data_IF_207728112589
#
_entry.id   IF_207728112589
#
_cell.length_a   1.000
_cell.length_b   1.000
_cell.length_c   1.000
_cell.angle_alpha   90.00
_cell.angle_beta   90.00
_cell.angle_gamma   90.00
#
_symmetry.space_group_name_H-M   'P 1'
#
loop_
_entity.id
_entity.type
_entity.pdbx_description
1 polymer ?
#
# COMPACT_ATOMS: atom_id res chain seq x y z
N UNK A 1 4.65 40.08 4.60
CA UNK A 1 3.96 41.26 5.51
C UNK A 1 2.48 41.08 5.09
N UNK A 2 2.02 41.00 6.06
CA UNK A 2 0.35 40.87 6.79
C UNK A 2 0.26 39.33 6.55
N UNK A 3 0.22 38.74 7.95
CA UNK A 3 -0.28 37.52 8.43
C UNK A 3 0.57 37.66 10.12
N UNK A 4 -0.80 38.66 10.93
CA UNK A 4 -0.21 38.52 12.13
C UNK A 4 -1.68 39.62 12.68
N UNK A 5 -3.02 39.88 12.96
CA UNK A 5 -2.68 40.51 13.87
C UNK A 5 -4.71 40.61 13.92
N UNK A 6 -5.26 39.89 14.54
CA UNK A 6 -6.81 39.60 14.79
C UNK A 6 -7.25 38.84 15.69
N UNK A 7 -6.02 37.98 16.38
CA UNK A 7 -6.30 37.11 17.63
C UNK A 7 -5.41 37.34 18.59
N UNK A 8 -6.01 38.43 19.71
CA UNK A 8 -5.31 38.85 21.11
C UNK A 8 -6.45 39.81 21.48
N UNK A 9 -7.22 40.31 21.07
CA UNK A 9 -7.90 40.95 21.99
C UNK A 9 -9.46 40.82 22.40
N UNK A 10 -9.67 39.86 22.89
CA UNK A 10 -10.80 39.24 23.83
C UNK A 10 -10.48 38.04 24.51
N UNK A 11 -9.34 38.05 25.18
CA UNK A 11 -8.49 36.99 25.91
C UNK A 11 -7.98 37.45 27.62
N UNK A 12 -8.24 38.81 27.27
CA UNK A 12 -7.79 39.29 28.84
C UNK A 12 -9.31 39.69 29.82
N UNK A 13 -10.54 39.54 29.54
CA UNK A 13 -11.48 39.75 29.91
C UNK A 13 -12.17 38.37 31.05
N UNK A 14 -11.67 37.35 30.38
CA UNK A 14 -12.55 36.01 30.99
C UNK A 14 -11.69 35.14 32.37
N UNK A 15 -10.67 35.46 32.92
CA UNK A 15 -9.63 35.09 33.60
C UNK A 15 -9.64 35.15 34.93
N UNK A 16 -10.99 36.08 35.68
CA UNK A 16 -11.07 35.65 36.87
C UNK A 16 -12.23 35.87 37.62
N UNK A 17 -13.30 34.24 37.60
CA UNK A 17 -14.38 34.43 37.95
C UNK A 17 -14.12 32.59 38.62
N UNK A 18 -13.99 31.94 39.25
CA UNK A 18 -14.15 30.81 39.75
C UNK A 18 -15.79 31.02 40.38
N UNK A 19 -16.51 30.59 39.14
CA UNK A 19 -18.28 30.53 39.23
C UNK A 19 -18.95 29.55 38.61
N UNK A 20 -19.52 28.92 39.48
CA UNK A 20 -20.38 27.90 38.24
C UNK A 20 -20.99 28.13 36.97
N UNK A 21 -21.06 28.81 36.12
CA UNK A 21 -21.12 29.48 34.79
C UNK A 21 -19.60 28.99 34.18
N UNK A 22 -18.74 28.84 34.74
CA UNK A 22 -17.26 28.41 33.93
C UNK A 22 -17.27 26.97 33.54
N UNK A 23 -17.56 25.83 34.05
CA UNK A 23 -18.06 24.84 33.50
C UNK A 23 -19.21 24.74 32.78
N UNK A 24 -20.30 25.57 32.68
CA UNK A 24 -21.30 25.40 31.91
C UNK A 24 -20.73 26.34 30.31
N UNK A 25 -20.08 27.12 30.53
CA UNK A 25 -19.35 27.89 29.50
C UNK A 25 -18.55 26.75 28.44
N UNK A 26 -17.80 25.82 29.25
CA UNK A 26 -16.40 25.18 29.08
C UNK A 26 -17.14 23.63 28.30
N UNK A 27 -18.32 23.53 29.04
CA UNK A 27 -19.35 22.53 28.34
C UNK A 27 -20.03 22.60 27.18
N UNK A 28 -20.27 24.21 27.20
CA UNK A 28 -20.98 25.03 25.75
C UNK A 28 -19.67 25.00 24.68
N UNK A 29 -18.64 25.21 25.39
CA UNK A 29 -17.69 24.88 24.41
C UNK A 29 -17.27 24.09 23.82
N UNK A 30 -17.23 23.10 24.71
CA UNK A 30 -17.01 21.51 24.50
C UNK A 30 -18.21 21.39 23.07
N UNK A 31 -19.29 21.37 23.07
CA UNK A 31 -20.45 21.18 22.67
C UNK A 31 -20.63 21.88 21.45
N UNK A 32 -20.51 23.19 21.29
CA UNK A 32 -20.09 24.25 19.92
C UNK A 32 -18.46 23.93 19.33
N UNK A 33 -17.34 23.21 19.85
CA UNK A 33 -16.42 23.13 18.77
C UNK A 33 -16.32 21.58 18.99
N UNK A 34 -16.70 20.50 19.61
CA UNK A 34 -16.84 19.55 19.44
C UNK A 34 -17.34 18.97 18.18
N UNK A 35 -18.14 19.78 17.33
CA UNK A 35 -18.94 19.29 16.25
C UNK A 35 -18.46 19.93 15.04
N UNK A 36 -17.39 20.37 15.23
CA UNK A 36 -17.26 21.97 14.13
C UNK A 36 -15.68 21.48 13.50
N UNK A 37 -15.21 20.41 13.77
CA UNK A 37 -13.97 19.32 13.59
C UNK A 37 -14.09 18.21 12.41
N UNK A 38 -15.44 17.48 12.48
CA UNK A 38 -15.25 15.87 12.15
C UNK A 38 -16.04 15.91 11.00
N UNK A 39 -16.40 16.76 10.07
CA UNK A 39 -16.81 16.24 8.43
C UNK A 39 -15.37 16.34 7.56
N UNK A 40 -14.56 16.55 7.45
CA UNK A 40 -13.02 16.10 6.48
C UNK A 40 -13.88 15.08 5.92
N UNK A 41 -14.81 14.82 4.66
CA UNK A 41 -14.93 14.19 3.50
C UNK A 41 -14.32 12.75 3.96
N UNK A 42 -15.67 11.85 4.91
CA UNK A 42 -15.34 10.36 5.15
C UNK A 42 -15.03 9.57 3.90
N UNK A 43 -15.24 9.84 2.84
CA UNK A 43 -14.28 9.06 1.70
C UNK A 43 -13.03 8.69 1.36
N UNK A 44 -12.32 10.29 1.72
CA UNK A 44 -11.11 10.21 1.62
C UNK A 44 -10.14 10.17 2.39
N UNK A 45 -10.65 9.48 3.37
CA UNK A 45 -9.90 9.29 4.93
C UNK A 45 -9.63 7.30 5.01
N UNK A 46 -8.19 7.35 5.89
CA UNK A 46 -8.40 5.99 6.42
C UNK A 46 -8.09 6.10 7.90
N UNK A 47 -8.33 7.37 8.42
CA UNK A 47 -8.67 7.28 10.00
C UNK A 47 -9.19 6.42 10.94
N UNK A 48 -8.60 5.59 11.47
CA UNK A 48 -8.72 4.32 11.64
C UNK A 48 -9.16 3.21 11.68
N UNK A 49 -8.37 2.89 10.18
CA UNK A 49 -8.78 1.51 9.41
C UNK A 49 -7.02 1.16 9.85
N UNK A 50 -7.22 -0.24 9.82
CA UNK A 50 -5.96 -1.07 10.08
C UNK A 50 -5.50 -1.27 8.41
N UNK A 51 -3.93 -1.42 8.49
CA UNK A 51 -3.27 -1.93 6.78
C UNK A 51 -2.16 -3.28 7.48
N UNK A 52 -2.11 -3.83 6.03
CA UNK A 52 -0.73 -4.95 6.61
C UNK A 52 0.00 -4.48 5.15
N UNK A 53 1.01 -4.33 5.00
CA UNK A 53 1.77 -3.93 3.69
C UNK A 53 3.26 -4.98 3.57
N UNK A 54 2.99 -5.78 2.91
CA UNK A 54 4.26 -6.71 2.66
C UNK A 54 5.23 -6.12 2.33
N UNK A 55 6.63 -6.08 2.99
CA UNK A 55 8.08 -5.47 1.87
C UNK A 55 8.01 -4.24 1.93
N UNK A 56 7.43 -3.70 2.91
CA UNK A 56 7.53 -2.06 3.43
C UNK A 56 8.46 -1.29 3.65
N UNK A 57 9.90 -2.25 3.57
CA UNK A 57 11.45 -1.12 3.82
C UNK A 57 11.99 -0.22 2.59
N UNK A 58 11.25 -1.05 1.54
CA UNK A 58 12.08 -0.35 0.31
C UNK A 58 10.99 -0.20 -1.02
N UNK A 59 11.39 0.73 -1.87
CA UNK A 59 10.68 0.76 -3.17
C UNK A 59 9.05 1.24 -2.97
N UNK A 60 8.34 0.35 -3.73
CA UNK A 60 6.95 0.65 -3.91
C UNK A 60 6.12 0.40 -2.61
N UNK A 61 6.58 -0.98 -1.56
CA UNK A 61 6.09 -0.80 -0.38
C UNK A 61 6.30 0.06 0.37
N UNK A 62 7.30 0.90 0.52
CA UNK A 62 8.12 2.10 1.36
C UNK A 62 7.20 2.88 1.36
N UNK A 63 6.67 3.37 0.36
CA UNK A 63 6.03 4.62 -0.03
C UNK A 63 4.86 4.60 0.02
N UNK A 64 4.16 3.30 0.07
CA UNK A 64 2.61 2.61 0.12
C UNK A 64 2.40 3.02 1.22
N UNK A 65 3.25 2.04 2.39
CA UNK A 65 3.16 2.58 4.14
C UNK A 65 2.94 3.82 4.36
N UNK A 66 3.89 4.78 4.18
CA UNK A 66 3.85 6.31 4.11
C UNK A 66 2.84 7.08 3.42
N UNK A 67 2.09 7.10 2.59
CA UNK A 67 0.69 7.02 2.06
C UNK A 67 -0.37 6.83 2.33
N UNK A 68 -0.36 5.66 3.14
CA UNK A 68 -1.57 4.56 3.73
C UNK A 68 -1.71 5.41 5.25
N UNK A 69 -0.37 5.94 6.33
CA UNK A 69 -0.19 6.38 7.17
C UNK A 69 -0.62 7.87 7.54
N UNK A 70 -0.29 8.15 6.22
CA UNK A 70 -0.48 9.86 5.44
C UNK A 70 -1.90 10.05 5.24
N UNK A 71 -2.83 9.22 5.53
CA UNK A 71 -4.11 9.39 4.93
C UNK A 71 -4.86 8.68 6.23
N UNK A 72 -3.93 8.57 7.40
CA UNK A 72 -4.77 8.41 8.66
C UNK A 72 -4.64 6.84 9.12
N UNK A 73 -4.21 5.55 8.20
CA UNK A 73 -3.96 4.20 8.46
C UNK A 73 -3.07 4.06 9.74
N UNK A 74 -3.41 3.29 10.53
CA UNK A 74 -2.54 2.24 11.32
C UNK A 74 -2.05 0.89 10.64
N UNK A 75 -0.79 1.64 10.38
CA UNK A 75 0.29 0.12 9.59
C UNK A 75 1.00 -0.85 9.84
N UNK A 76 0.69 -2.26 9.73
CA UNK A 76 1.98 -3.01 9.77
C UNK A 76 2.81 -3.54 8.83
N UNK A 77 4.04 -3.77 8.42
CA UNK A 77 4.68 -4.00 7.64
C UNK A 77 5.67 -5.10 8.46
N UNK A 78 6.48 -5.63 7.28
CA UNK A 78 7.01 -6.69 7.35
C UNK A 78 8.31 -6.72 6.56
N UNK A 79 9.89 -6.97 6.57
CA UNK A 79 10.83 -7.37 5.64
C UNK A 79 11.71 -8.47 6.42
N UNK A 80 12.59 -9.00 5.15
CA UNK A 80 13.89 -9.46 6.15
C UNK A 80 14.76 -9.08 6.90
N UNK A 81 15.09 -7.84 6.65
CA UNK A 81 16.31 -7.13 7.48
C UNK A 81 15.73 -6.32 8.52
N UNK A 82 15.94 -6.94 9.90
CA UNK A 82 15.69 -6.46 10.83
C UNK A 82 15.94 -4.92 11.43
N UNK A 83 17.23 -4.67 10.81
CA UNK A 83 18.45 -3.40 10.45
C UNK A 83 17.38 -2.24 9.66
N UNK A 84 17.25 -2.94 8.71
CA UNK A 84 16.55 -2.16 7.69
C UNK A 84 15.12 -1.16 8.04
N UNK A 85 14.31 -2.68 8.84
CA UNK A 85 13.42 -2.29 9.40
C UNK A 85 13.12 -1.65 10.76
N UNK A 86 14.16 -1.66 11.75
CA UNK A 86 13.72 -0.51 12.34
C UNK A 86 14.53 0.81 12.07
N UNK A 87 15.24 0.99 11.07
CA UNK A 87 15.53 2.29 10.50
C UNK A 87 14.22 2.93 10.02
N UNK A 88 13.63 2.42 9.49
CA UNK A 88 11.69 2.79 8.60
C UNK A 88 11.25 3.19 9.95
N UNK A 89 11.21 2.18 10.67
CA UNK A 89 10.08 2.35 11.85
C UNK A 89 10.29 3.60 12.74
N UNK A 90 11.32 4.04 12.78
CA UNK A 90 12.30 5.35 13.57
C UNK A 90 11.83 6.69 12.39
N UNK A 91 12.13 6.42 11.07
CA UNK A 91 11.78 7.18 10.26
C UNK A 91 10.28 7.53 10.26
N UNK A 92 8.85 6.75 10.33
CA UNK A 92 7.49 6.73 10.06
C UNK A 92 7.19 7.38 11.62
N UNK A 93 7.67 6.96 12.80
CA UNK A 93 7.73 7.49 14.12
C UNK A 93 8.24 9.42 13.95
N UNK A 94 9.14 9.71 13.27
CA UNK A 94 9.69 10.79 13.31
C UNK A 94 8.26 12.21 12.97
N UNK A 95 7.43 11.00 12.20
CA UNK A 95 6.51 11.78 11.32
C UNK A 95 5.51 12.18 11.69
N UNK A 96 5.41 11.29 13.10
CA UNK A 96 4.05 10.66 13.69
C UNK A 96 3.43 9.55 13.50
N UNK A 97 3.57 8.88 12.40
CA UNK A 97 2.91 8.02 11.63
C UNK A 97 2.63 7.21 12.25
N UNK A 98 1.64 5.99 12.48
CA UNK A 98 1.23 5.12 13.71
C UNK A 98 1.71 3.78 12.35
N UNK A 99 2.96 3.36 12.51
CA UNK A 99 3.52 2.32 11.62
C UNK A 99 4.64 1.40 12.93
N UNK A 100 4.02 -0.11 13.14
CA UNK A 100 4.53 -1.34 13.09
C UNK A 100 5.37 -2.18 12.34
N UNK A 101 6.19 -2.99 12.91
CA UNK A 101 6.53 -4.48 11.66
C UNK A 101 6.99 -5.36 12.72
N UNK A 102 7.01 -6.33 12.01
CA UNK A 102 8.02 -7.63 12.23
C UNK A 102 9.02 -8.25 10.87
N UNK A 103 10.26 -8.87 11.60
CA UNK A 103 11.11 -9.47 10.59
C UNK A 103 9.61 -10.76 9.85
N UNK A 104 9.92 -11.02 8.79
CA UNK A 104 9.12 -12.03 7.94
C UNK A 104 9.84 -12.41 6.86
N UNK A 105 9.99 -13.71 6.33
CA UNK A 105 9.97 -13.95 4.88
C UNK A 105 9.17 -14.37 4.22
N UNK A 106 8.65 -14.14 3.53
CA UNK A 106 7.16 -14.29 2.78
C UNK A 106 7.09 -15.78 2.21
N UNK A 107 8.11 -16.06 1.41
CA UNK A 107 8.82 -17.02 1.20
C UNK A 107 8.48 -18.91 1.70
N UNK A 108 8.27 -18.06 3.31
CA UNK A 108 8.32 -18.93 4.28
C UNK A 108 7.02 -19.38 4.80
N UNK A 109 6.52 -20.35 4.65
CA UNK A 109 4.92 -20.77 5.25
C UNK A 109 4.59 -20.39 6.31
N UNK A 110 5.56 -20.99 7.75
CA UNK A 110 5.65 -20.72 9.17
C UNK A 110 5.32 -19.19 9.41
N UNK A 111 6.54 -18.32 8.64
CA UNK A 111 6.42 -17.33 8.72
C UNK A 111 5.35 -16.41 8.50
N UNK A 112 4.76 -16.89 7.07
CA UNK A 112 3.30 -16.05 6.83
C UNK A 112 2.33 -16.63 8.19
N UNK A 113 2.20 -17.44 8.77
CA UNK A 113 1.37 -17.93 9.44
C UNK A 113 1.26 -16.81 10.95
N UNK A 114 2.94 -17.27 11.13
CA UNK A 114 3.29 -15.99 12.71
C UNK A 114 2.85 -14.65 12.45
N UNK A 115 3.40 -13.92 11.26
CA UNK A 115 3.28 -12.88 10.98
C UNK A 115 1.74 -12.14 11.11
N UNK A 116 0.70 -13.15 10.28
CA UNK A 116 -0.78 -12.40 10.62
C UNK A 116 -1.16 -13.06 11.69
N UNK A 117 -0.95 -14.06 12.73
CA UNK A 117 -1.12 -14.36 13.70
C UNK A 117 -0.35 -12.81 14.79
N UNK A 118 0.12 -12.35 14.68
CA UNK A 118 1.11 -11.42 15.07
C UNK A 118 -0.01 -10.12 14.57
N UNK A 119 -0.23 -9.48 13.43
CA UNK A 119 -1.30 -8.92 13.12
C UNK A 119 -2.86 -8.99 13.90
N UNK A 120 -2.96 -10.44 13.72
CA UNK A 120 -4.42 -10.30 14.42
C UNK A 120 -4.64 -9.59 16.19
N UNK A 121 -3.42 -10.07 16.59
CA UNK A 121 -2.89 -9.58 17.98
C UNK A 121 -3.01 -8.43 18.27
N UNK A 122 -2.45 -7.25 17.36
CA UNK A 122 -2.39 -5.94 17.56
C UNK A 122 -3.68 -5.43 16.90
N UNK A 123 -4.37 -5.70 16.32
CA UNK A 123 -5.85 -5.04 15.54
C UNK A 123 -6.61 -5.77 16.07
N UNK A 124 -7.23 -6.48 17.01
CA UNK A 124 -7.73 -7.34 17.50
C UNK A 124 -8.92 -8.04 16.64
N UNK A 125 -8.13 -8.73 15.94
CA UNK A 125 -8.57 -9.57 15.20
C UNK A 125 -9.58 -9.09 14.11
N UNK A 126 -9.27 -7.83 13.47
CA UNK A 126 -9.97 -6.92 12.80
C UNK A 126 -8.87 -6.40 11.59
N UNK A 127 -8.50 -6.44 10.25
CA UNK A 127 -7.55 -5.77 9.23
C UNK A 127 -8.81 -5.36 8.27
N UNK A 128 -8.38 -3.81 7.62
CA UNK A 128 -8.99 -3.72 6.55
C UNK A 128 -7.96 -3.51 5.50
N UNK A 129 -7.00 -3.25 5.87
CA UNK A 129 -6.10 -3.55 4.29
C UNK A 129 -5.30 -4.65 4.47
N UNK A 130 -4.82 -5.27 3.19
CA UNK A 130 -4.14 -5.73 2.57
C UNK A 130 -3.43 -5.48 1.61
N UNK A 131 -2.07 -5.45 1.48
CA UNK A 131 -1.38 -4.62 -0.03
C UNK A 131 -0.12 -6.34 -0.05
N UNK A 132 -0.23 -6.58 -0.91
CA UNK A 132 0.63 -8.11 -1.61
C UNK A 132 1.65 -6.90 -2.36
N UNK A 133 2.69 -6.81 -1.66
CA UNK A 133 3.29 -5.80 -2.66
C UNK A 133 4.93 -7.06 -2.85
N UNK A 134 4.93 -7.82 -1.59
CA UNK A 134 6.02 -8.33 -1.84
C UNK A 134 6.46 -9.17 -3.18
N UNK A 135 7.72 -9.30 -4.07
CA UNK A 135 8.13 -10.24 -4.97
C UNK A 135 9.50 -9.58 -5.54
N UNK A 136 10.10 -10.70 -6.25
CA UNK A 136 10.85 -10.39 -6.75
C UNK A 136 11.49 -10.78 -8.35
N UNK A 137 12.65 -10.55 -8.77
CA UNK A 137 12.83 -10.47 -10.30
C UNK A 137 13.91 -10.92 -10.36
N UNK A 138 14.29 -12.42 -11.69
CA UNK A 138 15.26 -13.04 -12.14
C UNK A 138 15.18 -12.74 -14.02
N UNK A 139 16.10 -11.99 -14.49
CA UNK A 139 16.09 -11.39 -15.63
C UNK A 139 16.76 -11.87 -16.26
N UNK A 140 16.18 -13.30 -17.21
CA UNK A 140 17.07 -13.76 -18.32
C UNK A 140 16.40 -14.76 -19.06
N UNK A 141 16.98 -15.49 -20.45
CA UNK A 141 16.23 -16.38 -21.33
C UNK A 141 15.34 -17.19 -20.71
N UNK A 142 14.61 -17.71 -21.21
CA UNK A 142 13.80 -18.70 -21.11
C UNK A 142 14.20 -20.06 -20.86
N UNK A 143 15.25 -20.11 -22.03
CA UNK A 143 15.71 -21.63 -22.14
C UNK A 143 16.95 -21.32 -20.59
N UNK A 144 17.46 -20.61 -19.98
CA UNK A 144 18.46 -20.36 -18.90
C UNK A 144 18.30 -20.87 -17.52
N UNK A 145 16.44 -21.00 -16.91
CA UNK A 145 15.36 -20.89 -15.85
C UNK A 145 16.21 -22.48 -14.90
N UNK A 146 16.65 -22.31 -13.95
CA UNK A 146 17.00 -23.62 -13.10
C UNK A 146 15.51 -23.80 -12.64
N UNK A 147 15.10 -24.89 -12.74
CA UNK A 147 13.69 -25.31 -11.22
C UNK A 147 13.73 -24.44 -10.04
N UNK A 148 15.27 -24.22 -9.49
CA UNK A 148 14.94 -23.64 -8.09
C UNK A 148 14.77 -21.99 -8.63
N UNK A 149 15.00 -21.57 -9.44
CA UNK A 149 14.90 -20.13 -9.24
C UNK A 149 13.35 -20.18 -9.61
N UNK A 150 13.07 -21.18 -10.67
CA UNK A 150 11.47 -21.09 -11.01
C UNK A 150 10.71 -21.36 -9.79
N UNK A 151 10.87 -22.47 -8.86
CA UNK A 151 10.21 -22.57 -7.32
C UNK A 151 10.61 -21.59 -6.32
N UNK A 152 11.36 -20.37 -6.64
CA UNK A 152 11.78 -19.31 -6.05
C UNK A 152 11.05 -18.52 -6.15
N UNK A 153 11.04 -17.79 -7.14
CA UNK A 153 9.66 -17.06 -8.07
C UNK A 153 8.49 -17.32 -7.83
N UNK A 154 7.78 -18.46 -7.93
CA UNK A 154 6.83 -19.26 -7.70
C UNK A 154 6.36 -18.60 -6.02
N UNK A 155 7.43 -19.48 -4.99
CA UNK A 155 7.02 -19.06 -3.64
C UNK A 155 7.22 -17.84 -3.33
N UNK A 156 7.56 -16.79 -3.24
CA UNK A 156 8.21 -15.48 -3.42
C UNK A 156 6.42 -14.67 -4.46
N UNK A 157 6.91 -14.63 -5.46
CA UNK A 157 5.44 -13.57 -6.01
C UNK A 157 4.22 -14.49 -6.00
N UNK A 158 3.65 -15.42 -6.17
CA UNK A 158 2.25 -16.04 -6.25
C UNK A 158 2.31 -16.66 -5.07
N UNK A 159 2.71 -17.80 -4.40
CA UNK A 159 2.50 -18.31 -3.39
C UNK A 159 2.38 -17.38 -2.06
N UNK A 160 3.14 -16.82 -1.51
CA UNK A 160 3.32 -15.78 -0.72
C UNK A 160 1.75 -15.28 -0.72
N UNK A 161 1.28 -13.96 -1.86
CA UNK A 161 0.62 -13.33 -2.11
C UNK A 161 -1.09 -14.32 -2.14
N UNK A 162 -0.67 -15.29 -2.47
CA UNK A 162 -2.43 -16.24 -2.77
C UNK A 162 -2.50 -17.00 -0.68
N UNK A 163 -1.52 -17.10 -0.16
CA UNK A 163 -1.42 -17.12 1.44
C UNK A 163 -1.65 -16.26 2.16
N UNK A 164 -1.20 -15.10 2.33
CA UNK A 164 -1.31 -14.26 2.87
C UNK A 164 -2.64 -13.87 2.58
N UNK A 165 -3.45 -13.63 1.46
CA UNK A 165 -5.04 -13.05 0.96
C UNK A 165 -6.02 -14.73 2.13
N UNK A 166 -5.58 -15.52 2.21
CA UNK A 166 -6.20 -17.00 2.33
C UNK A 166 -6.22 -16.68 4.37
N UNK A 167 -5.11 -16.27 4.75
CA UNK A 167 -4.66 -16.60 5.84
C UNK A 167 -5.50 -14.95 6.74
N UNK A 168 -5.64 -14.04 5.76
CA UNK A 168 -6.19 -12.58 6.10
C UNK A 168 -7.73 -12.82 5.84
N UNK A 169 -8.69 -13.55 5.75
CA UNK A 169 -9.60 -13.38 4.86
C UNK A 169 -10.43 -13.04 6.26
N UNK A 170 -10.38 -14.19 7.29
CA UNK A 170 -11.07 -13.90 8.52
C UNK A 170 -10.61 -12.74 9.24
N UNK A 171 -9.30 -12.27 9.50
CA UNK A 171 -9.55 -10.31 9.82
C UNK A 171 -10.59 -9.70 8.50
N UNK A 172 -10.32 -9.59 7.27
CA UNK A 172 -10.63 -8.51 6.66
C UNK A 172 -11.97 -8.84 6.61
N UNK A 173 -12.73 -10.04 6.38
CA UNK A 173 -14.28 -9.99 7.08
C UNK A 173 -14.35 -9.71 8.49
N UNK A 174 -13.66 -9.28 9.38
CA UNK A 174 -14.21 -9.57 10.82
C UNK A 174 -13.92 -7.66 10.49
N UNK A 175 -14.14 -6.79 9.47
CA UNK A 175 -12.87 -5.51 9.92
C UNK A 175 -14.81 -4.98 9.24
N UNK A 176 -15.17 -5.46 8.39
CA UNK A 176 -16.76 -5.22 7.76
C UNK A 176 -16.45 -4.12 6.11
N UNK A 177 -15.11 -4.22 5.65
CA UNK A 177 -14.71 -3.52 4.75
C UNK A 177 -13.30 -3.38 4.37
N UNK A 178 -12.91 -4.86 4.05
CA UNK A 178 -12.19 -5.48 3.24
C UNK A 178 -11.57 -4.97 2.34
N UNK A 179 -10.16 -4.80 1.94
CA UNK A 179 -9.68 -4.30 0.63
C UNK A 179 -7.93 -4.66 0.46
N UNK A 180 -8.25 -5.80 -0.60
CA UNK A 180 -6.70 -6.46 -0.87
C UNK A 180 -6.16 -5.60 -2.14
N UNK A 181 -4.76 -5.33 -2.41
CA UNK A 181 -4.34 -5.13 -3.15
C UNK A 181 -3.19 -5.35 -3.79
N UNK A 182 -2.84 -6.32 -5.07
CA UNK A 182 -1.79 -7.11 -5.22
C UNK A 182 -0.99 -5.36 -6.38
N UNK A 183 0.20 -5.62 -5.71
CA UNK A 183 1.30 -5.28 -6.87
C UNK A 183 1.45 -6.30 -7.90
N UNK A 184 1.38 -6.06 -9.07
CA UNK A 184 1.70 -6.67 -10.05
C UNK A 184 2.41 -6.01 -11.18
N UNK A 185 2.70 -6.39 -12.39
CA UNK A 185 3.44 -5.72 -13.40
C UNK A 185 2.85 -4.97 -14.66
N UNK A 186 3.25 -4.59 -15.39
CA UNK A 186 2.70 -4.78 -17.05
C UNK A 186 3.07 -5.68 -17.60
N UNK A 187 3.96 -6.04 -17.30
CA UNK A 187 5.23 -7.64 -17.46
C UNK A 187 3.77 -8.97 -17.56
N UNK A 188 2.84 -8.68 -16.16
CA UNK A 188 2.15 -9.39 -16.58
C UNK A 188 0.74 -9.07 -17.58
N UNK A 189 0.80 -8.50 -18.26
CA UNK A 189 -0.37 -7.70 -19.32
C UNK A 189 0.09 -8.13 -20.85
N UNK A 190 1.40 -8.02 -20.96
CA UNK A 190 2.20 -8.63 -21.99
C UNK A 190 4.13 -8.09 -22.40
N UNK A 191 4.26 -8.61 -23.01
CA UNK A 191 5.60 -9.48 -23.24
C UNK A 191 6.87 -7.95 -23.47
N UNK A 192 7.78 -8.07 -22.33
CA UNK A 192 8.56 -7.15 -22.25
C UNK A 192 10.01 -7.20 -21.86
N UNK A 193 10.32 -8.45 -21.97
CA UNK A 193 11.76 -8.97 -22.15
C UNK A 193 12.34 -9.10 -20.46
N UNK A 194 11.50 -9.36 -19.26
CA UNK A 194 12.26 -9.15 -18.08
C UNK A 194 12.02 -10.50 -17.23
N UNK A 195 12.08 -11.86 -18.41
CA UNK A 195 11.69 -12.94 -18.01
C UNK A 195 10.40 -13.68 -18.13
N UNK A 196 10.01 -14.79 -18.20
CA UNK A 196 8.92 -15.46 -18.48
C UNK A 196 8.42 -16.28 -17.20
N UNK A 197 9.27 -16.33 -15.93
CA UNK A 197 8.70 -16.99 -14.90
C UNK A 197 7.82 -15.59 -14.02
N UNK A 198 8.84 -14.31 -13.84
CA UNK A 198 8.35 -13.47 -13.67
C UNK A 198 7.48 -12.60 -13.95
N UNK A 199 7.13 -12.53 -15.55
CA UNK A 199 6.04 -12.25 -16.46
C UNK A 199 4.56 -13.30 -15.60
N UNK A 200 4.69 -14.13 -15.93
CA UNK A 200 3.53 -15.79 -15.63
C UNK A 200 3.42 -15.47 -13.66
N UNK A 201 3.93 -15.23 -12.90
CA UNK A 201 3.53 -15.10 -11.67
C UNK A 201 2.86 -13.71 -11.58
N UNK A 202 3.09 -12.38 -12.15
CA UNK A 202 2.41 -11.37 -11.85
C UNK A 202 0.86 -11.43 -13.11
N UNK A 203 1.27 -11.96 -14.42
CA UNK A 203 -0.45 -12.62 -14.66
C UNK A 203 -1.10 -13.56 -14.02
N UNK A 204 -0.34 -14.34 -13.25
CA UNK A 204 -1.52 -15.22 -12.16
C UNK A 204 -2.08 -14.17 -11.42
N UNK A 205 -1.36 -13.19 -10.31
CA UNK A 205 -2.20 -11.99 -9.40
C UNK A 205 -3.26 -11.34 -10.08
N UNK A 206 -3.42 -11.51 -11.40
CA UNK A 206 -3.83 -10.56 -12.43
C UNK A 206 -5.47 -11.29 -12.41
N UNK A 207 -5.02 -12.72 -12.39
CA UNK A 207 -6.29 -13.28 -12.66
C UNK A 207 -6.83 -14.05 -11.00
N UNK A 208 -5.88 -14.07 -10.20
CA UNK A 208 -6.55 -14.00 -8.71
C UNK A 208 -6.88 -12.80 -8.17
N UNK A 209 -6.89 -11.82 -8.61
CA UNK A 209 -7.23 -10.84 -8.13
C UNK A 209 -8.91 -10.74 -8.13
N UNK A 210 -9.46 -10.99 -9.86
CA UNK A 210 -10.59 -11.12 -10.21
C UNK A 210 -11.44 -12.51 -9.49
N UNK A 211 -10.28 -13.64 -9.35
CA UNK A 211 -11.71 -14.58 -8.09
C UNK A 211 -11.76 -14.40 -7.28
N UNK A 212 -10.60 -13.91 -6.04
CA UNK A 212 -11.60 -13.24 -5.17
C UNK A 212 -12.33 -11.81 -4.65
N UNK A 213 -11.89 -11.29 -5.90
CA UNK A 213 -13.20 -9.91 -6.02
C UNK A 213 -14.40 -10.67 -6.24
N UNK A 214 -14.82 -11.79 -6.73
CA UNK A 214 -16.07 -12.14 -6.64
C UNK A 214 -16.25 -13.04 -6.21
N UNK A 215 -15.30 -13.81 -5.09
CA UNK A 215 -15.57 -14.71 -3.95
C UNK A 215 -15.55 -14.43 -2.89
N UNK A 216 -15.04 -12.88 -2.36
CA UNK A 216 -14.89 -12.85 -1.35
C UNK A 216 -16.41 -11.20 -1.58
N UNK A 217 -16.78 -11.29 -2.28
CA UNK A 217 -17.48 -9.75 -1.80
C UNK A 217 -19.01 -10.03 -1.45
N UNK A 218 -19.36 -11.41 -1.41
CA UNK A 218 -20.39 -11.13 -0.09
C UNK A 218 -19.76 -10.64 1.66
N UNK A 219 -18.54 -11.09 1.52
CA UNK A 219 -17.91 -10.44 2.88
C UNK A 219 -17.43 -9.16 3.00
N UNK A 220 -18.23 -7.86 2.15
CA UNK A 220 -17.49 -6.57 1.53
C UNK A 220 -16.13 -6.78 1.50
N UNK A 221 -15.27 -7.48 1.02
CA UNK A 221 -14.14 -7.54 0.85
C UNK A 221 -13.63 -7.14 -0.75
N UNK A 222 -12.93 -5.92 -1.43
CA UNK A 222 -12.82 -5.71 -2.19
C UNK A 222 -11.60 -6.23 -2.14
N UNK A 223 -11.02 -7.07 -3.80
CA UNK A 223 -9.79 -7.03 -4.47
C UNK A 223 -9.33 -6.48 -5.88
N UNK A 224 -8.29 -5.77 -5.62
CA UNK A 224 -7.59 -5.13 -6.79
C UNK A 224 -6.08 -5.39 -7.24
N UNK A 225 -6.00 -5.02 -8.48
CA UNK A 225 -4.51 -4.49 -8.55
C UNK A 225 -4.10 -3.53 -9.32
N UNK A 226 -2.86 -3.20 -9.39
CA UNK A 226 -1.92 -2.17 -9.81
C UNK A 226 -0.83 -3.17 -10.55
N UNK A 227 -0.42 -2.54 -12.02
CA UNK A 227 0.34 -3.08 -12.73
C UNK A 227 1.12 -2.13 -12.93
N UNK A 228 2.42 -1.53 -12.37
CA UNK A 228 3.18 -0.70 -12.70
C UNK A 228 4.28 -1.25 -13.51
N UNK A 229 4.70 -0.16 -14.65
CA UNK A 229 6.02 -0.82 -15.54
C UNK A 229 7.36 -0.35 -14.23
N UNK A 230 8.45 0.52 -15.41
CA UNK A 230 9.66 1.24 -14.87
C UNK A 230 9.46 1.90 -13.74
N UNK A 231 9.25 1.26 -12.58
CA UNK A 231 9.39 2.60 -11.28
C UNK A 231 10.71 2.33 -10.93
N UNK A 232 11.37 3.71 -10.88
CA UNK A 232 12.27 4.04 -10.18
C UNK A 232 12.64 3.53 -8.56
N UNK A 233 13.25 1.94 -8.31
CA UNK A 233 13.20 1.73 -7.24
C UNK A 233 14.62 0.71 -7.10
N UNK A 234 15.32 0.29 -5.62
CA UNK A 234 16.35 -0.87 -5.87
C UNK A 234 16.12 -1.91 -7.05
N UNK A 235 14.66 -2.48 -7.12
CA UNK A 235 14.58 -3.24 -8.06
C UNK A 235 14.96 -3.50 -9.38
N UNK A 236 15.19 -1.99 -9.88
CA UNK A 236 15.64 -1.90 -11.24
C UNK A 236 16.80 -1.08 -11.64
N UNK A 237 18.20 -1.09 -10.32
CA UNK A 237 19.47 -0.55 -10.64
C UNK A 237 20.08 -1.57 -11.65
N UNK A 238 19.62 -2.63 -11.87
CA UNK A 238 20.65 -3.64 -13.27
C UNK A 238 19.98 -2.55 -14.35
N UNK A 239 18.77 -2.23 -14.05
CA UNK A 239 18.07 -1.54 -15.48
C UNK A 239 18.66 -0.42 -16.16
N UNK A 240 18.41 0.32 -14.65
CA UNK A 240 18.98 1.67 -14.62
C UNK A 240 20.69 1.86 -15.48
N UNK A 241 21.25 0.87 -14.71
CA UNK A 241 23.25 0.99 -14.93
C UNK A 241 23.14 0.22 -16.25
N UNK A 242 21.96 -0.38 -17.01
CA UNK A 242 22.12 -0.83 -19.10
C UNK A 242 21.23 0.56 -19.27
N UNK A 243 21.99 1.39 -19.55
CA UNK A 243 21.54 2.88 -20.68
C UNK A 243 20.70 2.09 -21.73
N UNK A 244 21.26 1.15 -22.70
CA UNK A 244 20.45 0.74 -23.92
C UNK A 244 19.14 0.86 -23.48
N UNK A 245 19.00 -0.75 -22.79
CA UNK A 245 17.97 -1.03 -22.06
C UNK A 245 16.81 0.43 -21.67
N UNK A 246 17.41 1.29 -21.14
CA UNK A 246 17.13 2.05 -20.04
C UNK A 246 16.45 3.50 -21.69
N UNK A 247 17.01 3.40 -22.20
CA UNK A 247 16.54 4.62 -23.35
C UNK A 247 16.03 3.40 -24.39
N UNK A 248 15.46 2.13 -24.40
CA UNK A 248 14.77 1.34 -25.11
C UNK A 248 13.32 1.45 -24.04
N UNK A 249 13.46 1.44 -23.18
CA UNK A 249 12.14 1.86 -22.13
C UNK A 249 11.69 2.83 -22.40
N UNK A 250 12.44 4.14 -22.03
CA UNK A 250 12.13 5.44 -21.97
C UNK A 250 11.69 5.75 -23.55
N UNK A 251 12.11 5.26 -24.79
CA UNK A 251 11.38 5.49 -25.97
C UNK A 251 10.32 5.16 -26.07
N UNK A 252 10.21 4.12 -25.52
CA UNK A 252 8.63 3.44 -25.49
C UNK A 252 7.76 4.31 -24.55
N UNK A 253 8.34 4.49 -24.04
CA UNK A 253 7.12 5.31 -22.81
C UNK A 253 6.65 6.54 -23.38
N UNK A 254 5.44 6.47 -23.54
CA UNK A 254 4.82 8.28 -24.17
C UNK A 254 5.07 9.15 -23.24
N UNK A 255 5.54 9.44 -21.86
CA UNK A 255 5.90 9.82 -20.58
C UNK A 255 7.03 10.32 -20.99
N UNK A 256 8.17 9.62 -21.61
CA UNK A 256 9.47 9.70 -21.78
C UNK A 256 10.30 9.65 -20.49
N UNK A 257 9.96 9.07 -19.37
CA UNK A 257 10.86 8.60 -18.08
C UNK A 257 10.27 7.77 -17.41
N UNK A 258 10.78 7.11 -16.83
CA UNK A 258 10.25 6.04 -15.66
C UNK A 258 9.64 6.60 -14.94
N UNK A 259 8.79 5.87 -13.98
CA UNK A 259 7.63 6.23 -12.99
C UNK A 259 8.33 6.59 -11.60
N UNK A 260 7.96 7.26 -10.68
CA UNK A 260 8.08 7.15 -9.33
C UNK A 260 7.32 6.59 -8.58
N UNK A 261 7.77 5.85 -7.26
CA UNK A 261 7.30 5.04 -6.81
C UNK A 261 5.63 5.84 -6.33
N UNK A 262 5.77 7.28 -5.34
CA UNK A 262 4.48 7.77 -5.44
C UNK A 262 3.58 7.60 -6.05
N UNK A 263 4.17 8.00 -7.54
CA UNK A 263 3.08 7.45 -8.43
C UNK A 263 1.75 6.02 -8.68
N UNK A 264 2.60 4.97 -7.87
CA UNK A 264 2.24 3.62 -7.85
C UNK A 264 1.41 3.82 -6.54
N UNK A 265 2.15 4.37 -5.39
CA UNK A 265 1.30 4.53 -3.92
C UNK A 265 -0.31 5.07 -3.69
N UNK A 266 -0.20 6.12 -4.75
CA UNK A 266 -1.52 7.09 -4.57
C UNK A 266 -2.23 6.26 -5.05
N UNK A 267 -2.31 5.21 -6.43
CA UNK A 267 -3.22 4.74 -7.00
C UNK A 267 -3.61 3.61 -5.55
N UNK A 268 -2.52 2.82 -5.28
CA UNK A 268 -2.87 1.71 -4.24
C UNK A 268 -3.78 2.60 -2.87
N UNK A 269 -3.45 3.85 -2.96
CA UNK A 269 -3.82 4.17 -1.47
C UNK A 269 -5.94 4.45 -1.86
N UNK A 270 -5.86 4.98 -3.10
CA UNK A 270 -7.08 5.56 -3.47
C UNK A 270 -7.80 3.87 -3.53
N UNK A 271 -7.60 2.44 -3.78
CA UNK A 271 -8.40 1.37 -3.68
C UNK A 271 -8.66 1.19 -2.69
N UNK A 272 -7.95 1.44 -1.61
CA UNK A 272 -8.03 1.73 -0.50
C UNK A 272 -9.20 2.24 0.12
N UNK A 273 -9.63 3.56 -0.49
CA UNK A 273 -10.20 4.69 0.46
C UNK A 273 -11.94 4.11 0.08
N UNK A 274 -12.63 4.68 1.21
CA UNK A 274 -13.95 4.69 0.99
C UNK A 274 -14.63 4.76 -0.51
N UNK A 275 -14.13 5.74 -0.84
CA UNK A 275 -14.06 6.52 -2.47
C UNK A 275 -13.98 5.45 -3.30
N UNK A 276 -13.60 4.05 -3.16
CA UNK A 276 -13.45 3.55 -3.92
C UNK A 276 -14.52 2.08 -3.94
N UNK A 277 -15.30 1.76 -3.31
CA UNK A 277 -16.24 1.51 -2.88
C UNK A 277 -17.12 0.12 -3.89
N UNK A 278 -17.19 0.64 -4.75
CA UNK A 278 -17.53 0.44 -6.75
C UNK A 278 -16.28 -0.34 -7.08
N UNK A 279 -15.27 0.05 -6.48
CA UNK A 279 -14.09 -0.65 -7.36
C UNK A 279 -13.36 -2.30 -6.73
N UNK A 280 -13.93 -3.35 -7.52
CA UNK A 280 -13.23 -4.49 -7.42
C UNK A 280 -13.12 -5.19 -8.76
N UNK A 281 -12.34 -6.34 -8.41
CA UNK A 281 -11.94 -6.82 -9.55
C UNK A 281 -10.68 -6.13 -10.73
N UNK A 282 -10.58 -5.13 -10.22
CA UNK A 282 -9.77 -3.83 -11.72
C UNK A 282 -7.92 -4.47 -11.71
N UNK A 283 -7.32 -4.16 -12.82
CA UNK A 283 -6.42 -4.21 -12.85
C UNK A 283 -5.58 -2.76 -13.38
N UNK A 284 -5.62 -2.06 -12.60
CA UNK A 284 -5.08 -0.86 -12.80
C UNK A 284 -3.86 -0.33 -13.35
N UNK A 285 -3.48 0.23 -14.54
CA UNK A 285 -1.95 -0.05 -15.54
C UNK A 285 -1.14 1.46 -14.88
N UNK A 286 -0.22 1.59 -14.47
CA UNK A 286 0.67 2.69 -14.24
C UNK A 286 1.81 2.52 -14.67
N UNK A 287 1.90 3.25 -16.41
CA UNK A 287 2.73 2.81 -17.06
C UNK A 287 3.44 4.02 -17.88
N UNK A 288 2.99 5.00 -17.86
CA UNK A 288 3.14 6.88 -18.86
C UNK A 288 2.36 6.59 -20.00
N UNK A 289 1.68 5.33 -20.26
CA UNK A 289 0.72 4.81 -21.71
C UNK A 289 1.53 4.01 -22.32
N UNK A 290 2.64 3.23 -21.97
CA UNK A 290 3.20 1.81 -22.43
C UNK A 290 2.13 1.21 -23.12
N UNK A 291 1.33 0.48 -22.48
CA UNK A 291 0.38 -0.64 -22.91
C UNK A 291 -0.46 -0.23 -23.78
N UNK A 292 -0.55 0.75 -24.14
CA UNK A 292 -1.69 1.59 -25.07
C UNK A 292 -1.37 2.37 -26.31
N UNK A 293 0.35 2.87 -26.22
CA UNK A 293 1.07 3.21 -27.34
C UNK A 293 1.47 2.20 -28.41
N UNK A 294 0.06 1.91 -28.87
CA UNK A 294 -0.06 0.66 -30.28
C UNK A 294 0.75 1.74 -31.62
N UNK A 295 0.87 2.72 -31.92
CA UNK A 295 1.56 3.24 -32.71
C UNK A 295 2.71 3.69 -32.63
N UNK A 296 3.90 3.47 -33.43
CA UNK A 296 4.97 4.25 -33.95
C UNK A 296 5.14 4.81 -34.73
#
# INVERSE_FOLDING_TARGET
MVWCNLRLWSLTYFFNSEGPYYLFLLRVWSLLFNGIGATRNSRWSLAGITALVTGGTRGIGYVVVGELAELGAVVHTCSRKEAELNQRLQEWSAKGFNVTGSVCDLSSRPQREQLVEQVSSLFSGKLNILINNVGTNIRKPTTEFTPEEYSMLMATNLESSYHMSQLSHSLLKASGDGSIVFISSVAGLVHVGVGSVYSATKAAMIQLTKNLACEWASDNIRSNCVAPWFIKTSLIEDVIDNKEFLDGVVSRTPLKRLGEANEVSSVVAFLCLPAASYITGQTIVIDGGFTVNGFL
#
